data_IF_486862501756
#
_entry.id   IF_486862501756
#
_cell.length_a   1.000
_cell.length_b   1.000
_cell.length_c   1.000
_cell.angle_alpha   90.00
_cell.angle_beta   90.00
_cell.angle_gamma   90.00
#
_symmetry.space_group_name_H-M   'P 1'
#
loop_
_entity.id
_entity.type
_entity.pdbx_description
1 polymer ?
#
# COMPACT_ATOMS: atom_id res chain seq x y z
N UNK A 1 14.06 39.37 10.16
CA UNK A 1 15.21 38.40 10.26
C UNK A 1 14.25 36.56 10.59
N UNK A 2 14.66 36.74 12.11
CA UNK A 2 13.51 35.43 12.91
C UNK A 2 12.94 35.03 11.89
N UNK A 3 11.94 35.62 11.50
CA UNK A 3 10.71 35.10 11.51
C UNK A 3 10.58 34.29 10.45
N UNK A 4 11.34 34.41 9.27
CA UNK A 4 11.76 33.43 7.73
C UNK A 4 12.16 32.22 8.11
N UNK A 5 13.55 32.61 9.10
CA UNK A 5 14.13 31.28 9.66
C UNK A 5 13.20 30.13 10.17
N UNK A 6 12.36 30.85 11.40
CA UNK A 6 11.26 30.04 12.21
C UNK A 6 10.41 29.35 10.96
N UNK A 7 9.97 30.28 9.72
CA UNK A 7 8.63 29.44 9.43
C UNK A 7 9.51 28.60 8.14
N UNK A 8 11.27 28.97 8.06
CA UNK A 8 11.61 27.47 7.23
C UNK A 8 11.85 26.58 7.84
N UNK A 9 12.22 26.53 8.74
CA UNK A 9 12.48 25.39 9.71
C UNK A 9 11.24 24.70 10.31
N UNK A 10 9.69 25.64 10.52
CA UNK A 10 8.74 24.80 10.17
C UNK A 10 8.49 23.88 9.07
N UNK A 11 8.46 24.56 7.97
CA UNK A 11 8.50 23.45 6.63
C UNK A 11 9.88 22.48 6.88
N UNK A 12 10.99 22.57 6.79
CA UNK A 12 12.03 21.31 6.91
C UNK A 12 11.14 20.13 7.70
N UNK A 13 10.46 20.95 8.88
CA UNK A 13 9.95 19.39 10.03
C UNK A 13 8.98 18.87 9.50
N UNK A 14 7.76 19.65 8.81
CA UNK A 14 6.95 18.90 8.22
C UNK A 14 7.38 18.14 6.98
N UNK A 15 8.26 18.76 6.48
CA UNK A 15 8.71 17.84 4.92
C UNK A 15 9.13 16.29 5.56
N UNK A 16 10.75 16.73 6.73
CA UNK A 16 11.01 15.10 7.09
C UNK A 16 9.65 14.43 7.98
N UNK A 17 8.89 14.86 8.49
CA UNK A 17 7.66 14.37 8.79
C UNK A 17 6.96 13.54 7.99
N UNK A 18 6.74 13.99 6.55
CA UNK A 18 5.83 13.33 5.88
C UNK A 18 6.89 12.45 4.76
N UNK A 19 7.84 12.69 4.80
CA UNK A 19 9.00 11.58 4.52
C UNK A 19 9.71 10.59 5.36
N UNK A 20 9.62 10.75 6.76
CA UNK A 20 9.14 9.60 7.25
C UNK A 20 8.70 8.99 7.95
N UNK A 21 7.42 9.30 7.38
CA UNK A 21 5.92 9.08 7.44
C UNK A 21 5.85 7.57 6.39
N UNK A 22 6.38 7.81 5.21
CA UNK A 22 5.99 7.18 4.04
C UNK A 22 7.36 6.09 4.21
N UNK A 23 8.46 6.02 4.79
CA UNK A 23 9.40 5.17 5.13
C UNK A 23 8.62 3.95 5.65
N UNK A 24 8.10 4.64 6.89
CA UNK A 24 8.35 3.52 8.19
C UNK A 24 6.91 3.22 7.55
N UNK A 25 5.53 3.80 7.07
CA UNK A 25 4.63 3.06 6.88
C UNK A 25 4.98 2.08 5.77
N UNK A 26 6.10 2.26 4.90
CA UNK A 26 6.47 1.38 3.31
C UNK A 26 6.82 -0.01 4.41
N UNK A 27 7.59 -0.01 5.20
CA UNK A 27 8.60 -0.62 5.96
C UNK A 27 7.80 -1.68 6.90
N UNK A 28 6.19 -0.78 7.88
CA UNK A 28 5.19 -1.56 7.94
C UNK A 28 4.58 -2.80 6.75
N UNK A 29 4.54 -2.40 5.98
CA UNK A 29 3.76 -3.19 5.02
C UNK A 29 3.91 -4.07 4.41
N UNK A 30 5.58 -3.78 4.59
CA UNK A 30 6.66 -4.84 4.03
C UNK A 30 6.88 -6.59 4.97
N UNK A 31 6.74 -5.76 6.02
CA UNK A 31 6.60 -6.81 7.68
C UNK A 31 5.25 -7.43 7.66
N UNK A 32 4.48 -6.80 7.35
CA UNK A 32 2.76 -7.55 6.89
C UNK A 32 2.40 -8.48 5.79
N UNK A 33 3.28 -8.39 4.80
CA UNK A 33 3.51 -8.89 3.80
C UNK A 33 4.15 -10.28 4.06
N UNK A 34 5.62 -10.03 4.85
CA UNK A 34 5.99 -11.25 5.07
C UNK A 34 5.78 -11.91 6.26
N UNK A 35 4.42 -11.60 7.03
CA UNK A 35 3.97 -12.24 7.89
C UNK A 35 2.98 -12.90 7.21
N UNK A 36 2.03 -12.76 6.67
CA UNK A 36 0.98 -13.06 5.22
C UNK A 36 1.94 -14.37 4.78
N UNK A 37 2.51 -14.36 4.39
CA UNK A 37 3.55 -15.28 3.28
C UNK A 37 3.88 -16.37 4.01
N UNK A 38 4.10 -16.11 5.07
CA UNK A 38 4.55 -16.88 6.74
C UNK A 38 3.46 -18.05 6.51
N UNK A 39 2.18 -17.41 6.81
CA UNK A 39 1.18 -18.25 7.04
C UNK A 39 0.15 -18.86 6.04
N UNK A 40 0.71 -18.27 4.62
CA UNK A 40 -0.02 -19.15 3.63
C UNK A 40 0.24 -20.60 3.56
N UNK A 41 1.39 -20.86 3.85
CA UNK A 41 0.97 -22.94 3.63
C UNK A 41 -0.03 -23.12 4.71
N UNK A 42 -0.37 -22.52 5.46
CA UNK A 42 -1.72 -22.96 6.30
C UNK A 42 -3.07 -22.64 5.94
N UNK A 43 -3.21 -21.11 5.26
CA UNK A 43 -4.32 -20.51 5.13
C UNK A 43 -4.48 -20.18 3.54
N UNK A 44 -3.91 -20.84 2.85
CA UNK A 44 -3.91 -20.51 1.05
C UNK A 44 -3.54 -19.59 0.88
N UNK A 45 -3.78 -19.41 -0.86
CA UNK A 45 -3.34 -18.71 -1.87
C UNK A 45 -4.62 -16.87 -1.72
N UNK A 46 -5.73 -17.51 -1.51
CA UNK A 46 -6.95 -17.49 -1.99
C UNK A 46 -7.85 -17.29 -0.80
N UNK A 47 -8.99 -16.03 -0.73
CA UNK A 47 -10.24 -15.90 0.19
C UNK A 47 -11.41 -15.46 -0.65
N UNK A 48 -12.15 -15.35 0.01
CA UNK A 48 -13.64 -14.71 -0.54
C UNK A 48 -13.50 -12.93 -1.13
N UNK A 49 -12.50 -12.51 -0.31
CA UNK A 49 -11.95 -11.20 -0.59
C UNK A 49 -11.54 -10.57 -1.83
N UNK A 50 -10.28 -11.39 -1.88
CA UNK A 50 -9.08 -12.07 -2.76
C UNK A 50 -10.28 -11.97 -4.53
N UNK A 51 -10.74 -12.79 -4.12
CA UNK A 51 -11.99 -13.95 -5.12
C UNK A 51 -12.93 -12.69 -6.19
N UNK A 52 -13.69 -11.75 -5.00
CA UNK A 52 -14.14 -11.08 -5.36
C UNK A 52 -13.89 -10.20 -6.07
N UNK A 53 -12.39 -9.02 -5.65
CA UNK A 53 -11.77 -8.38 -5.96
C UNK A 53 -11.24 -8.51 -7.21
N UNK A 54 -10.58 -9.74 -7.37
CA UNK A 54 -10.24 -10.22 -8.55
C UNK A 54 -11.34 -10.17 -9.91
N UNK A 55 -12.44 -10.95 -9.31
CA UNK A 55 -13.60 -10.71 -10.32
C UNK A 55 -13.82 -9.32 -10.47
N UNK A 56 -14.47 -8.65 -9.60
CA UNK A 56 -14.27 -7.19 -10.22
C UNK A 56 -13.59 -6.38 -11.08
N UNK A 57 -12.02 -6.51 -10.83
CA UNK A 57 -11.22 -5.68 -11.63
C UNK A 57 -11.13 -6.68 -13.22
N UNK A 58 -11.53 -7.99 -13.01
CA UNK A 58 -11.03 -8.83 -14.14
C UNK A 58 -12.59 -8.50 -15.20
N UNK A 59 -13.46 -7.94 -14.72
CA UNK A 59 -14.40 -7.87 -15.47
C UNK A 59 -14.11 -6.17 -16.33
N UNK A 60 -13.77 -5.25 -15.25
CA UNK A 60 -13.33 -3.77 -15.50
C UNK A 60 -12.62 -4.12 -16.67
N UNK A 61 -11.09 -4.92 -16.35
CA UNK A 61 -10.01 -4.79 -17.40
C UNK A 61 -9.78 -6.24 -17.59
N UNK A 62 -10.08 -6.56 -18.77
CA UNK A 62 -9.56 -7.80 -19.51
C UNK A 62 -7.88 -8.52 -19.14
N UNK A 63 -7.12 -7.46 -19.12
CA UNK A 63 -6.05 -7.75 -18.68
C UNK A 63 -5.15 -7.87 -17.09
N UNK A 64 -6.48 -7.83 -16.60
CA UNK A 64 -6.25 -7.84 -15.03
C UNK A 64 -5.13 -9.14 -15.00
N UNK A 65 -3.82 -8.92 -13.67
CA UNK A 65 -3.28 -9.83 -13.21
C UNK A 65 -4.01 -10.42 -12.09
N UNK A 66 -4.29 -11.36 -11.87
CA UNK A 66 -5.16 -12.20 -10.68
C UNK A 66 -4.03 -11.94 -9.52
N UNK A 67 -4.33 -11.43 -8.29
CA UNK A 67 -3.66 -11.03 -7.27
C UNK A 67 -3.59 -12.61 -6.40
N UNK A 68 -3.10 -12.71 -5.45
CA UNK A 68 -2.92 -13.76 -4.53
C UNK A 68 -3.48 -12.99 -3.32
N UNK A 69 -4.00 -13.63 -1.86
CA UNK A 69 -4.47 -12.87 -0.85
C UNK A 69 -3.40 -11.80 -0.43
N UNK A 70 -1.93 -12.19 -0.31
CA UNK A 70 -0.87 -11.31 0.07
C UNK A 70 -0.57 -10.57 -0.42
N UNK A 71 -0.84 -10.34 -1.35
CA UNK A 71 -0.43 -9.59 -2.74
C UNK A 71 -1.51 -8.37 -2.31
N UNK A 72 -2.61 -8.63 -2.27
CA UNK A 72 -3.78 -7.50 -2.06
C UNK A 72 -3.89 -7.08 -0.20
N UNK A 73 -3.50 -7.88 0.60
CA UNK A 73 -3.10 -7.27 1.72
C UNK A 73 -1.96 -6.54 1.71
N UNK A 74 -0.91 -6.99 0.94
CA UNK A 74 0.30 -5.69 0.67
C UNK A 74 -0.27 -4.50 0.06
N UNK A 75 -0.76 -4.31 -1.21
CA UNK A 75 -0.97 -3.53 -2.07
C UNK A 75 -2.22 -2.51 -1.06
N UNK A 76 -3.32 -3.12 -0.30
CA UNK A 76 -4.23 -2.64 0.06
C UNK A 76 -3.68 -1.94 1.41
N UNK A 77 -2.63 -2.30 2.36
CA UNK A 77 -1.60 -1.63 3.15
C UNK A 77 -0.64 -0.58 2.20
N UNK A 78 -0.16 -0.76 1.27
CA UNK A 78 0.30 0.63 0.44
C UNK A 78 -0.27 1.78 0.11
N UNK A 79 -1.55 1.88 -0.33
CA UNK A 79 -2.33 2.28 -0.94
C UNK A 79 -2.95 3.02 0.30
N UNK A 80 -3.79 2.63 0.90
CA UNK A 80 -4.29 3.04 2.60
C UNK A 80 -3.30 3.83 3.65
N UNK A 81 -2.15 3.77 3.86
CA UNK A 81 -1.08 3.78 4.70
C UNK A 81 0.22 4.80 4.50
N UNK A 82 0.25 4.55 3.24
CA UNK A 82 1.61 4.92 2.76
C UNK A 82 0.76 5.76 1.50
N UNK A 83 0.18 5.81 0.59
CA UNK A 83 -0.23 6.43 -0.60
C UNK A 83 -1.90 7.86 -0.50
N UNK A 84 -2.48 7.47 0.60
CA UNK A 84 -3.70 7.88 1.01
C UNK A 84 -4.56 7.71 0.27
N UNK A 85 -4.24 6.70 -0.97
CA UNK A 85 -5.60 6.58 -2.10
C UNK A 85 -6.81 5.56 -1.75
N UNK A 86 -7.27 5.45 -2.61
CA UNK A 86 -8.97 4.62 -2.72
C UNK A 86 -8.13 3.63 -3.12
N UNK A 87 -8.58 2.29 -2.73
CA UNK A 87 -8.26 0.78 -3.47
C UNK A 87 -9.26 0.23 -4.59
N UNK A 88 -8.86 1.44 -5.64
CA UNK A 88 -9.09 0.86 -6.84
C UNK A 88 -8.38 0.29 -7.37
N UNK A 89 -8.68 -0.55 -8.82
CA UNK A 89 -8.00 -1.53 -9.06
C UNK A 89 -7.10 -1.10 -9.70
N UNK A 90 -6.95 -0.06 -10.44
CA UNK A 90 -5.54 1.06 -10.89
C UNK A 90 -4.56 0.98 -10.09
N UNK A 91 -5.21 1.66 -8.43
CA UNK A 91 -3.84 2.26 -7.37
C UNK A 91 -3.30 0.86 -6.94
N UNK A 92 -4.20 -0.33 -6.76
CA UNK A 92 -3.60 -1.64 -6.26
C UNK A 92 -2.66 -2.15 -7.28
N UNK A 93 -3.28 -2.11 -8.48
CA UNK A 93 -2.32 -2.45 -9.23
C UNK A 93 -1.03 -2.06 -9.09
N UNK A 94 -0.85 -0.41 -8.86
CA UNK A 94 0.36 0.59 -9.51
C UNK A 94 1.13 0.27 -8.11
N UNK A 95 0.51 -0.05 -7.05
CA UNK A 95 1.20 -0.13 -5.44
C UNK A 95 2.19 -1.45 -5.78
N UNK A 96 1.84 -2.13 -6.40
CA UNK A 96 3.01 -3.85 -6.52
C UNK A 96 3.99 -3.40 -7.44
N UNK A 97 3.69 -2.33 -8.04
CA UNK A 97 5.25 -2.24 -9.27
C UNK A 97 6.02 -1.59 -8.79
N UNK A 98 6.22 -1.06 -8.08
CA UNK A 98 6.99 0.04 -7.01
C UNK A 98 7.59 -0.99 -6.00
#
# INVERSE_FOLDING_TARGET
MSKLLVFLAFCCILMCQVLTQEASGRQFCDRLFANCLREQPTVGTRDDTVDLFNSYCGRNNRNWRKLTRCELVKASCIVTMVRCENGSCKNVADSLRS
#
